data_IF_810688909151
#
_entry.id   IF_810688909151
#
_cell.length_a   1.000
_cell.length_b   1.000
_cell.length_c   1.000
_cell.angle_alpha   90.00
_cell.angle_beta   90.00
_cell.angle_gamma   90.00
#
_symmetry.space_group_name_H-M   'P 1'
#
loop_
_entity.id
_entity.type
_entity.pdbx_description
1 polymer ?
#
# COMPACT_ATOMS: atom_id res chain seq x y z
N UNK A 1 -23.03 -16.98 -47.16
CA UNK A 1 -23.96 -15.95 -46.62
C UNK A 1 -24.50 -15.28 -47.11
N UNK A 2 -25.59 -14.87 -47.47
CA UNK A 2 -26.83 -14.43 -48.78
C UNK A 2 -26.39 -12.64 -47.77
N UNK A 3 -25.70 -11.45 -47.92
CA UNK A 3 -25.63 -10.26 -47.25
C UNK A 3 -27.35 -9.78 -47.74
N UNK A 4 -27.49 -9.27 -46.49
CA UNK A 4 -28.81 -8.80 -47.12
C UNK A 4 -28.58 -7.46 -47.96
N UNK A 5 -29.58 -6.73 -48.93
CA UNK A 5 -29.11 -5.64 -49.35
C UNK A 5 -29.37 -4.59 -48.84
N UNK A 6 -29.93 -4.06 -47.63
CA UNK A 6 -29.38 -3.01 -47.15
C UNK A 6 -27.83 -3.32 -46.31
N UNK A 7 -26.90 -3.97 -46.19
CA UNK A 7 -25.84 -4.30 -45.15
C UNK A 7 -25.08 -4.44 -46.81
N UNK A 8 -25.10 -5.05 -47.91
CA UNK A 8 -24.23 -4.22 -49.16
C UNK A 8 -24.60 -2.87 -49.47
N UNK A 9 -25.19 -2.27 -49.68
CA UNK A 9 -25.42 -0.80 -49.58
C UNK A 9 -24.53 0.14 -48.33
N UNK A 10 -24.84 -0.60 -47.33
CA UNK A 10 -24.06 -0.33 -45.91
C UNK A 10 -22.38 -0.28 -46.73
N UNK A 11 -21.80 -1.24 -46.54
CA UNK A 11 -20.68 -1.76 -47.02
C UNK A 11 -20.16 -0.80 -47.96
N UNK A 12 -20.84 -0.41 -49.27
CA UNK A 12 -20.16 0.15 -50.22
C UNK A 12 -20.43 1.32 -49.86
N UNK A 13 -21.44 1.95 -49.19
CA UNK A 13 -21.42 3.42 -48.44
C UNK A 13 -19.81 3.46 -47.30
N UNK A 14 -19.90 2.55 -46.50
CA UNK A 14 -18.39 2.43 -45.45
C UNK A 14 -16.90 2.71 -46.37
N UNK A 15 -16.79 1.72 -47.70
CA UNK A 15 -15.68 2.29 -48.34
C UNK A 15 -15.42 4.08 -49.14
N UNK A 16 -17.00 4.42 -49.27
CA UNK A 16 -16.61 5.62 -49.84
C UNK A 16 -16.57 6.72 -48.74
N UNK A 17 -17.05 6.58 -47.66
CA UNK A 17 -17.32 7.19 -46.31
C UNK A 17 -15.77 7.08 -45.42
N UNK A 18 -14.88 5.57 -46.11
CA UNK A 18 -13.19 5.79 -45.28
C UNK A 18 -12.84 6.46 -46.56
N UNK A 19 -13.02 6.86 -47.56
CA UNK A 19 -11.77 7.53 -48.62
C UNK A 19 -12.45 9.26 -48.37
N UNK A 20 -13.33 9.47 -47.75
CA UNK A 20 -14.21 10.99 -47.93
C UNK A 20 -13.73 11.93 -46.85
N UNK A 21 -13.42 12.94 -46.19
CA UNK A 21 -13.43 13.94 -45.60
C UNK A 21 -13.87 14.08 -44.46
N UNK A 22 -13.60 14.13 -43.38
CA UNK A 22 -15.00 14.21 -42.31
C UNK A 22 -15.96 15.66 -42.85
N UNK A 23 -16.68 15.63 -42.44
CA UNK A 23 -18.18 16.41 -42.75
C UNK A 23 -17.90 16.79 -44.28
N UNK A 24 -17.92 15.59 -45.10
CA UNK A 24 -18.29 15.63 -46.69
C UNK A 24 -19.81 15.09 -46.53
N UNK A 25 -20.06 15.98 -47.44
CA UNK A 25 -22.19 15.66 -47.52
C UNK A 25 -21.89 13.94 -48.07
N UNK A 26 -23.17 12.88 -47.66
CA UNK A 26 -23.77 11.62 -48.78
C UNK A 26 -24.34 12.20 -49.90
N UNK A 27 -25.08 11.41 -51.00
CA UNK A 27 -25.40 11.77 -51.76
C UNK A 27 -27.15 11.52 -50.96
N UNK A 28 -28.12 12.16 -51.00
CA UNK A 28 -29.04 12.37 -50.78
C UNK A 28 -30.25 10.90 -50.91
N UNK A 29 -30.74 10.13 -50.23
CA UNK A 29 -31.67 9.22 -50.02
C UNK A 29 -32.43 8.70 -51.57
N UNK A 30 -32.89 9.68 -52.10
CA UNK A 30 -33.31 9.41 -53.56
C UNK A 30 -32.09 9.61 -54.93
N UNK A 31 -31.24 10.09 -54.58
CA UNK A 31 -30.02 9.41 -55.32
C UNK A 31 -29.31 7.86 -54.70
N UNK A 32 -29.43 7.70 -53.49
CA UNK A 32 -28.81 6.38 -53.00
C UNK A 32 -30.04 5.55 -54.06
N UNK A 33 -31.29 5.46 -53.26
CA UNK A 33 -32.37 4.39 -54.06
C UNK A 33 -32.51 4.89 -55.69
N UNK A 34 -31.52 5.57 -56.33
CA UNK A 34 -31.19 5.36 -57.76
C UNK A 34 -29.99 4.78 -58.05
N UNK A 35 -29.23 4.82 -57.59
CA UNK A 35 -27.58 4.27 -57.79
C UNK A 35 -27.72 2.83 -57.43
N UNK A 36 -28.31 2.56 -56.18
CA UNK A 36 -28.51 1.39 -55.89
C UNK A 36 -29.36 -0.13 -56.26
N UNK A 37 -30.85 0.97 -57.25
CA UNK A 37 -31.64 0.06 -57.53
C UNK A 37 -32.33 -0.34 -56.50
N UNK A 38 -32.58 -0.04 -55.06
CA UNK A 38 -33.15 -0.33 -54.06
C UNK A 38 -34.71 0.48 -53.14
N UNK A 39 -35.01 -0.24 -52.74
CA UNK A 39 -35.92 0.50 -52.08
C UNK A 39 -35.72 1.84 -50.85
N UNK A 40 -36.26 2.41 -50.71
CA UNK A 40 -35.94 3.99 -49.98
C UNK A 40 -35.94 3.21 -48.65
N UNK A 41 -36.59 2.57 -48.25
CA UNK A 41 -36.68 1.77 -46.37
C UNK A 41 -35.55 0.81 -46.79
N UNK A 42 -34.67 0.13 -47.32
CA UNK A 42 -33.67 -0.73 -47.87
C UNK A 42 -32.20 0.56 -47.58
N UNK A 43 -32.49 1.32 -48.14
CA UNK A 43 -31.13 2.87 -48.18
C UNK A 43 -31.42 2.99 -46.74
N UNK A 44 -32.40 3.38 -46.23
CA UNK A 44 -32.61 3.86 -44.81
C UNK A 44 -32.42 2.87 -43.62
N UNK A 45 -32.61 1.92 -44.14
CA UNK A 45 -31.74 0.66 -43.11
C UNK A 45 -30.57 0.81 -43.47
N UNK A 46 -29.95 0.70 -44.15
CA UNK A 46 -28.22 0.81 -44.46
C UNK A 46 -27.78 2.40 -43.76
N UNK A 47 -28.54 3.60 -44.02
CA UNK A 47 -27.96 4.68 -43.17
C UNK A 47 -28.07 4.48 -41.89
N UNK A 48 -29.43 4.04 -41.45
CA UNK A 48 -28.76 3.66 -40.13
C UNK A 48 -28.42 3.16 -39.23
N UNK A 49 -27.52 2.12 -40.01
CA UNK A 49 -26.53 0.91 -39.79
C UNK A 49 -25.25 1.96 -39.12
N UNK A 50 -25.20 2.62 -40.43
CA UNK A 50 -24.25 3.81 -40.73
C UNK A 50 -23.80 4.65 -39.20
N UNK A 51 -25.21 5.20 -39.09
CA UNK A 51 -25.29 6.03 -38.05
C UNK A 51 -24.95 5.49 -36.47
N UNK A 52 -25.70 4.43 -36.38
CA UNK A 52 -25.22 3.20 -35.57
C UNK A 52 -24.02 3.14 -35.19
N UNK A 53 -23.34 2.73 -36.06
CA UNK A 53 -22.15 2.57 -36.07
C UNK A 53 -21.06 4.54 -36.01
N UNK A 54 -21.40 4.94 -36.01
CA UNK A 54 -20.49 6.94 -35.64
C UNK A 54 -20.35 7.06 -36.68
N UNK A 55 -19.90 6.37 -38.05
CA UNK A 55 -19.19 7.07 -39.17
C UNK A 55 -20.14 7.76 -39.93
N UNK A 56 -21.33 8.11 -39.40
CA UNK A 56 -21.56 9.08 -40.65
C UNK A 56 -22.98 9.86 -39.39
N UNK A 57 -23.13 11.11 -39.73
CA UNK A 57 -24.28 11.57 -39.12
C UNK A 57 -25.34 12.36 -39.52
N UNK A 58 -26.88 12.52 -39.09
CA UNK A 58 -27.83 12.90 -40.28
C UNK A 58 -27.97 14.46 -39.38
N UNK A 59 -28.25 15.27 -40.42
CA UNK A 59 -28.49 16.52 -39.75
C UNK A 59 -29.93 17.18 -40.50
N UNK A 60 -31.01 17.03 -39.37
CA UNK A 60 -32.37 17.63 -40.10
C UNK A 60 -32.47 18.66 -41.12
N UNK A 61 -33.02 18.65 -42.36
CA UNK A 61 -33.22 19.39 -42.87
C UNK A 61 -31.84 20.03 -44.13
N UNK A 62 -30.66 19.21 -43.71
CA UNK A 62 -29.50 19.49 -44.02
C UNK A 62 -28.96 18.43 -45.33
N UNK A 63 -29.16 17.01 -44.26
CA UNK A 63 -28.47 16.29 -45.06
C UNK A 63 -27.65 15.20 -44.00
N UNK A 64 -27.02 13.72 -44.67
CA UNK A 64 -25.92 13.25 -44.16
C UNK A 64 -24.72 13.36 -44.34
N UNK A 65 -23.89 13.23 -43.29
CA UNK A 65 -22.58 13.87 -43.27
C UNK A 65 -21.68 12.42 -42.50
N UNK A 66 -20.77 12.51 -43.03
CA UNK A 66 -19.09 12.00 -42.59
C UNK A 66 -18.55 12.31 -41.26
N UNK A 67 -18.69 11.35 -40.20
CA UNK A 67 -18.40 12.06 -39.05
C UNK A 67 -17.02 11.60 -38.80
N UNK A 68 -16.07 12.60 -38.51
CA UNK A 68 -14.73 12.53 -37.86
C UNK A 68 -14.37 11.75 -36.66
N UNK A 69 -13.79 10.37 -37.60
CA UNK A 69 -13.51 9.56 -36.29
C UNK A 69 -11.85 10.28 -36.21
N UNK A 70 -11.60 10.61 -34.41
CA UNK A 70 -10.49 11.25 -33.92
C UNK A 70 -9.90 10.10 -34.16
N UNK A 71 -8.56 10.23 -35.15
CA UNK A 71 -7.74 8.95 -34.85
C UNK A 71 -7.32 9.08 -33.64
N UNK A 72 -7.36 7.27 -33.29
CA UNK A 72 -6.53 7.23 -31.51
C UNK A 72 -5.34 7.01 -32.39
N UNK A 73 -4.08 7.79 -32.07
CA UNK A 73 -2.82 7.16 -32.40
C UNK A 73 -2.19 6.31 -31.19
N UNK A 74 -1.80 5.34 -31.58
CA UNK A 74 -1.41 4.61 -30.09
C UNK A 74 -0.06 5.75 -29.80
N UNK A 75 -0.12 5.68 -28.78
CA UNK A 75 0.65 6.34 -27.58
C UNK A 75 1.98 5.34 -27.34
N UNK A 76 3.23 5.97 -28.11
CA UNK A 76 4.66 5.26 -28.27
C UNK A 76 5.26 5.45 -26.96
N UNK A 77 5.17 3.92 -25.88
CA UNK A 77 5.97 4.74 -24.39
C UNK A 77 6.94 3.79 -24.42
N UNK A 78 7.46 3.33 -25.78
CA UNK A 78 8.87 2.23 -25.80
C UNK A 78 9.64 3.22 -25.43
N UNK A 79 10.35 4.41 -25.29
CA UNK A 79 11.36 5.22 -24.95
C UNK A 79 11.29 5.07 -23.09
N UNK A 80 10.60 5.08 -22.90
CA UNK A 80 9.82 4.43 -20.97
C UNK A 80 11.07 3.61 -20.42
N UNK A 81 10.98 2.30 -21.56
CA UNK A 81 11.97 1.28 -21.15
C UNK A 81 13.25 1.60 -21.07
N UNK A 82 13.61 2.21 -21.88
CA UNK A 82 15.05 2.93 -22.54
C UNK A 82 15.31 3.78 -21.08
N UNK A 83 14.69 4.93 -21.08
CA UNK A 83 14.60 5.86 -19.33
C UNK A 83 14.87 5.12 -18.86
N UNK A 84 14.01 4.20 -18.17
CA UNK A 84 13.83 3.49 -16.70
C UNK A 84 15.29 2.08 -16.62
N UNK A 85 15.48 1.93 -17.73
CA UNK A 85 16.62 1.61 -17.09
C UNK A 85 16.64 -0.24 -16.50
N UNK A 86 17.59 -0.63 -15.94
CA UNK A 86 17.80 -1.97 -15.06
C UNK A 86 16.76 -1.94 -13.83
N UNK A 87 16.01 -2.43 -13.09
CA UNK A 87 15.16 -2.01 -11.98
C UNK A 87 16.70 -2.35 -11.08
N UNK A 88 17.32 -1.41 -10.22
CA UNK A 88 18.31 -1.64 -9.12
C UNK A 88 17.63 -2.87 -8.12
N UNK A 89 16.66 -2.59 -7.74
CA UNK A 89 16.14 -3.05 -6.59
C UNK A 89 14.93 -4.01 -7.19
N UNK A 90 14.78 -5.29 -7.15
CA UNK A 90 13.64 -5.70 -7.29
C UNK A 90 12.86 -6.11 -6.35
N UNK A 91 11.39 -5.14 -6.38
CA UNK A 91 10.74 -5.58 -5.51
C UNK A 91 9.80 -6.52 -5.99
N UNK A 92 9.63 -7.52 -4.50
CA UNK A 92 8.53 -8.67 -4.87
C UNK A 92 7.83 -7.89 -5.18
N UNK A 93 7.00 -8.81 -6.67
CA UNK A 93 5.59 -8.74 -7.36
C UNK A 93 4.55 -8.22 -5.86
N UNK A 94 3.47 -7.41 -6.20
CA UNK A 94 2.58 -7.41 -5.28
C UNK A 94 1.93 -8.20 -4.50
N UNK A 95 2.34 -8.31 -3.54
CA UNK A 95 2.03 -9.95 -2.62
C UNK A 95 0.75 -10.15 -2.73
N UNK A 96 0.88 -11.43 -2.67
CA UNK A 96 -0.51 -12.58 -2.90
C UNK A 96 -1.53 -12.02 -1.64
N UNK A 97 -1.47 -11.01 -0.57
CA UNK A 97 -1.49 -10.63 0.67
C UNK A 97 -2.75 -9.36 0.21
N UNK A 98 -2.44 -8.74 -1.26
CA UNK A 98 -3.07 -7.21 -1.62
C UNK A 98 -3.62 -7.51 -2.62
N UNK A 99 -4.13 -9.04 -3.48
CA UNK A 99 -4.94 -9.37 -4.47
C UNK A 99 -6.63 -8.74 -3.94
N UNK A 100 -6.84 -8.27 -4.92
CA UNK A 100 -8.78 -8.39 -5.38
C UNK A 100 -8.65 -9.44 -5.25
N UNK A 101 -10.26 -10.11 -4.79
CA UNK A 101 -10.95 -10.97 -5.14
C UNK A 101 -12.16 -10.69 -5.60
N UNK A 102 -12.37 -11.78 -6.54
CA UNK A 102 -14.02 -11.68 -7.19
C UNK A 102 -15.19 -12.06 -5.78
N UNK A 103 -15.94 -11.23 -5.95
CA UNK A 103 -17.33 -11.82 -5.00
C UNK A 103 -17.82 -12.93 -5.04
N UNK A 104 -17.14 -14.21 -5.85
CA UNK A 104 -17.55 -15.06 -5.75
C UNK A 104 -16.53 -16.96 -5.15
N UNK A 105 -15.34 -16.02 -4.71
CA UNK A 105 -14.42 -16.33 -4.32
C UNK A 105 -14.12 -15.93 -3.02
N UNK A 106 -13.57 -17.82 -1.68
CA UNK A 106 -13.02 -17.38 -0.29
C UNK A 106 -11.78 -16.63 -1.09
N UNK A 107 -11.57 -15.80 0.01
CA UNK A 107 -10.13 -15.20 0.11
C UNK A 107 -9.54 -15.53 1.21
N UNK A 108 -8.32 -16.54 1.39
CA UNK A 108 -7.69 -17.19 2.11
C UNK A 108 -6.20 -16.56 2.44
N UNK A 109 -5.88 -15.45 1.81
CA UNK A 109 -4.56 -15.43 1.64
C UNK A 109 -4.66 -13.53 2.88
N UNK A 110 -5.89 -13.26 2.74
CA UNK A 110 -5.76 -11.57 3.30
C UNK A 110 -5.30 -12.17 5.05
N UNK A 111 -4.30 -11.13 5.65
CA UNK A 111 -4.69 -11.22 7.38
C UNK A 111 -4.84 -9.69 7.68
N UNK A 112 -6.16 -9.86 7.41
CA UNK A 112 -7.08 -8.89 7.81
C UNK A 112 -8.12 -9.44 7.98
N UNK A 113 -8.74 -9.00 9.49
CA UNK A 113 -9.95 -9.55 10.11
C UNK A 113 -11.14 -9.71 9.57
N UNK A 114 -12.05 -10.31 9.51
CA UNK A 114 -13.37 -10.28 8.48
C UNK A 114 -14.31 -8.88 9.32
N UNK A 115 -14.62 -8.25 8.61
CA UNK A 115 -15.54 -7.20 8.92
C UNK A 115 -16.48 -7.22 9.94
N UNK A 116 -17.41 -7.86 10.61
CA UNK A 116 -17.75 -8.22 11.80
C UNK A 116 -17.10 -8.33 12.56
N UNK A 117 -15.64 -8.62 12.79
CA UNK A 117 -14.83 -8.46 14.27
C UNK A 117 -14.26 -7.06 14.63
N UNK A 118 -14.44 -6.05 13.36
CA UNK A 118 -13.82 -4.58 13.07
C UNK A 118 -14.89 -3.98 13.87
N UNK A 119 -14.49 -3.06 14.80
CA UNK A 119 -15.53 -1.77 15.36
C UNK A 119 -16.28 -0.77 14.18
N UNK A 120 -16.49 -1.35 13.43
CA UNK A 120 -16.92 -0.12 12.60
C UNK A 120 -18.03 0.85 12.91
N UNK A 121 -18.58 0.58 14.07
CA UNK A 121 -19.44 1.99 14.55
C UNK A 121 -18.59 2.75 15.17
N UNK A 122 -17.70 2.18 15.92
CA UNK A 122 -16.65 2.98 16.37
C UNK A 122 -15.74 3.99 16.12
N UNK A 123 -15.66 3.53 14.43
CA UNK A 123 -14.34 3.82 13.91
C UNK A 123 -15.01 5.08 13.07
N UNK A 124 -16.74 5.14 12.72
CA UNK A 124 -17.28 6.37 11.96
C UNK A 124 -17.53 6.97 13.36
N UNK A 125 -17.46 6.77 14.24
CA UNK A 125 -17.97 7.74 15.12
C UNK A 125 -16.69 8.65 15.22
N UNK A 126 -15.44 7.84 15.72
CA UNK A 126 -14.38 8.85 15.94
C UNK A 126 -13.70 9.38 14.28
N UNK A 127 -14.35 8.67 13.20
CA UNK A 127 -14.25 10.09 12.21
C UNK A 127 -14.61 11.14 12.17
N UNK A 128 -15.86 10.97 12.08
CA UNK A 128 -17.27 12.52 12.49
C UNK A 128 -16.85 13.11 13.53
N UNK A 129 -16.04 12.95 14.60
CA UNK A 129 -15.39 13.63 15.87
C UNK A 129 -14.11 14.18 15.01
N UNK A 130 -13.05 13.43 14.97
CA UNK A 130 -11.83 13.99 14.19
C UNK A 130 -12.62 15.90 12.81
N UNK A 131 -13.59 15.18 12.11
CA UNK A 131 -13.84 15.85 11.19
C UNK A 131 -14.10 17.27 11.36
N UNK A 132 -14.62 17.08 12.74
CA UNK A 132 -14.96 17.95 13.31
C UNK A 132 -14.34 19.14 14.24
N UNK A 133 -13.20 18.71 14.36
CA UNK A 133 -12.19 19.59 15.06
C UNK A 133 -11.00 20.36 14.54
N UNK A 134 -9.97 20.79 15.30
CA UNK A 134 -9.24 21.92 15.05
C UNK A 134 -8.65 21.27 13.75
N UNK A 135 -8.12 19.97 14.03
CA UNK A 135 -6.94 19.31 13.68
C UNK A 135 -7.68 18.65 12.25
N UNK A 136 -8.60 18.74 11.80
CA UNK A 136 -9.18 18.37 10.80
C UNK A 136 -8.85 20.08 9.25
N UNK A 137 -8.86 20.95 10.04
CA UNK A 137 -8.38 22.33 9.19
C UNK A 137 -6.97 23.03 9.67
N UNK A 138 -6.19 22.19 10.43
CA UNK A 138 -5.08 22.85 10.60
C UNK A 138 -4.04 22.23 10.69
N UNK A 139 -2.32 22.56 10.40
CA UNK A 139 -1.54 21.69 10.07
C UNK A 139 -1.48 20.79 11.46
N UNK A 140 -0.87 19.36 11.43
CA UNK A 140 -0.83 18.50 12.60
C UNK A 140 0.72 18.82 13.13
N UNK A 141 1.23 19.19 14.38
CA UNK A 141 2.26 19.11 14.58
C UNK A 141 3.14 18.07 14.05
N UNK A 142 4.43 17.77 13.90
CA UNK A 142 5.34 16.59 13.38
C UNK A 142 5.41 15.80 13.54
N UNK A 143 5.16 15.74 14.66
CA UNK A 143 5.38 14.07 15.43
C UNK A 143 3.73 13.40 15.59
N UNK A 144 3.15 13.93 15.09
CA UNK A 144 1.39 13.72 14.74
C UNK A 144 0.83 14.35 16.29
N UNK A 145 -0.36 14.26 16.32
CA UNK A 145 -1.50 14.84 17.20
C UNK A 145 -1.09 14.48 18.94
N UNK A 146 -0.64 15.29 19.83
CA UNK A 146 -0.50 15.24 21.16
C UNK A 146 -1.42 13.87 21.53
N UNK A 147 -2.50 13.79 21.48
CA UNK A 147 -3.70 13.15 21.82
C UNK A 147 -3.26 11.27 21.52
N UNK A 148 -3.28 11.38 20.21
CA UNK A 148 -2.16 10.30 19.73
C UNK A 148 -0.84 9.40 20.39
N UNK A 149 -0.16 10.29 20.78
CA UNK A 149 0.98 10.48 21.16
C UNK A 149 1.23 9.52 23.00
N UNK A 150 0.01 10.67 23.33
CA UNK A 150 -0.28 10.18 24.71
C UNK A 150 -0.74 8.95 24.86
N UNK A 151 -1.79 8.68 24.03
CA UNK A 151 -2.55 7.58 23.72
C UNK A 151 -1.78 6.20 23.60
N UNK A 152 -0.82 6.34 22.70
CA UNK A 152 0.35 5.40 22.67
C UNK A 152 1.27 4.86 23.78
N UNK A 153 1.73 6.37 24.70
CA UNK A 153 2.67 5.96 25.15
C UNK A 153 1.95 5.44 26.39
N UNK A 154 0.63 5.70 26.72
CA UNK A 154 0.08 5.09 28.23
C UNK A 154 -0.30 3.62 27.34
N UNK A 155 -0.46 3.39 26.46
CA UNK A 155 -0.57 1.56 26.05
C UNK A 155 0.53 1.04 26.90
N UNK A 156 1.59 1.31 26.41
CA UNK A 156 2.93 0.73 26.35
C UNK A 156 3.16 1.04 27.65
N UNK A 157 2.99 1.83 28.17
CA UNK A 157 3.47 2.71 29.77
C UNK A 157 2.26 1.56 30.75
N UNK A 158 1.11 1.30 30.81
CA UNK A 158 0.43 0.20 31.20
C UNK A 158 0.56 -0.99 31.54
N UNK A 159 1.68 -1.39 30.84
CA UNK A 159 2.22 -2.37 31.18
C UNK A 159 3.70 -2.59 31.36
N UNK A 160 4.37 -1.45 31.32
CA UNK A 160 5.55 -1.38 32.04
C UNK A 160 6.07 -1.47 33.19
N UNK A 161 6.65 -2.66 33.48
CA UNK A 161 7.16 -2.81 35.30
C UNK A 161 7.37 -2.02 36.16
N UNK A 162 6.67 -2.23 37.09
CA UNK A 162 7.17 -0.81 37.94
C UNK A 162 8.45 -1.12 38.33
N UNK A 163 9.22 0.03 38.62
CA UNK A 163 10.70 0.51 38.81
C UNK A 163 11.51 1.02 37.28
N UNK A 164 10.91 0.75 35.93
CA UNK A 164 11.26 1.35 34.46
C UNK A 164 10.38 2.75 34.75
N UNK A 165 11.28 3.27 33.66
CA UNK A 165 10.84 4.55 33.38
C UNK A 165 9.68 3.94 32.02
N UNK A 166 8.04 4.37 32.51
CA UNK A 166 7.21 4.64 31.17
C UNK A 166 7.51 5.47 30.33
N UNK A 167 7.38 4.98 29.20
CA UNK A 167 7.25 6.28 27.98
C UNK A 167 6.51 7.23 28.13
N UNK A 168 7.02 8.56 28.14
CA UNK A 168 6.13 9.64 27.96
C UNK A 168 5.55 9.81 26.13
N UNK A 169 4.59 11.00 26.17
CA UNK A 169 4.21 11.21 24.97
C UNK A 169 5.06 11.45 23.65
N UNK A 170 6.64 12.55 24.49
CA UNK A 170 7.39 13.00 23.49
C UNK A 170 8.02 12.35 23.43
N UNK A 171 8.18 10.73 23.38
CA UNK A 171 8.71 9.62 22.62
C UNK A 171 8.34 8.89 21.86
N UNK A 172 6.75 9.52 21.51
CA UNK A 172 6.08 9.20 20.65
C UNK A 172 5.88 9.42 19.36
N UNK A 173 6.09 9.09 18.17
CA UNK A 173 5.68 9.81 16.80
C UNK A 173 4.97 8.90 16.11
N UNK A 174 3.96 9.70 15.62
CA UNK A 174 2.09 9.36 14.90
C UNK A 174 3.24 8.97 13.01
N UNK A 175 2.53 7.43 13.03
CA UNK A 175 3.15 7.83 11.08
C UNK A 175 1.91 7.29 10.43
N UNK A 176 1.76 7.10 8.81
CA UNK A 176 0.87 7.06 8.42
C UNK A 176 0.44 5.21 7.78
N UNK A 177 0.77 4.39 9.11
CA UNK A 177 0.55 3.02 9.25
C UNK A 177 1.99 2.59 9.18
N UNK A 178 2.35 1.61 9.57
CA UNK A 178 3.70 0.85 9.89
C UNK A 178 4.30 0.38 8.73
N UNK A 179 3.81 0.18 7.75
CA UNK A 179 4.71 0.35 5.96
C UNK A 179 5.30 1.39 5.88
N UNK A 180 5.28 2.84 6.20
CA UNK A 180 5.55 4.06 5.96
C UNK A 180 6.27 3.75 7.26
N UNK A 181 6.64 3.44 8.78
CA UNK A 181 7.34 3.35 9.38
C UNK A 181 8.33 2.70 9.27
N UNK A 182 8.38 1.47 9.20
CA UNK A 182 9.39 0.42 8.50
C UNK A 182 10.44 1.14 7.25
N UNK A 183 9.73 1.81 6.45
CA UNK A 183 10.62 2.70 6.01
C UNK A 183 11.53 3.97 6.62
N UNK A 184 11.00 4.37 7.36
CA UNK A 184 11.55 5.49 7.73
C UNK A 184 12.22 5.16 9.06
N UNK A 185 12.20 3.85 10.23
CA UNK A 185 13.22 3.81 10.78
C UNK A 185 14.31 2.77 10.27
N UNK A 186 13.92 1.70 9.30
CA UNK A 186 15.34 1.34 8.10
C UNK A 186 16.01 2.72 8.10
N UNK A 187 15.44 3.81 7.25
CA UNK A 187 16.49 4.72 6.87
C UNK A 187 17.29 5.66 7.92
N UNK A 188 16.47 5.43 9.05
CA UNK A 188 16.77 6.50 10.32
C UNK A 188 18.28 5.93 10.83
N UNK A 189 17.50 4.56 11.13
CA UNK A 189 18.55 3.87 12.00
C UNK A 189 20.04 3.04 11.66
N UNK A 190 19.60 2.52 10.07
CA UNK A 190 20.63 1.00 9.68
C UNK A 190 21.05 2.44 8.45
N UNK A 191 20.27 2.61 7.08
CA UNK A 191 20.76 3.64 6.40
C UNK A 191 21.27 2.61 5.33
N UNK A 192 21.17 3.16 3.61
CA UNK A 192 21.29 2.20 2.94
C UNK A 192 22.65 1.98 3.03
N UNK A 193 23.05 0.57 2.36
CA UNK A 193 23.95 -0.33 2.12
C UNK A 193 24.71 -0.93 3.46
N UNK A 194 24.15 -0.49 4.83
CA UNK A 194 24.30 -1.05 5.71
C UNK A 194 23.36 -2.62 6.65
N UNK A 195 23.81 -3.52 6.85
CA UNK A 195 23.61 -4.41 7.54
C UNK A 195 22.24 -4.41 8.43
N UNK A 196 21.12 -4.92 8.35
CA UNK A 196 20.01 -4.54 9.35
C UNK A 196 20.06 -6.66 9.96
N UNK A 197 19.76 -6.94 10.79
CA UNK A 197 19.67 -8.33 10.90
C UNK A 197 18.36 -8.38 11.25
N UNK A 198 17.71 -9.81 10.32
CA UNK A 198 15.71 -9.89 10.56
C UNK A 198 15.70 -11.38 10.75
N UNK A 199 14.54 -11.75 11.67
CA UNK A 199 13.81 -12.75 11.67
C UNK A 199 14.09 -13.42 10.14
N UNK A 200 13.90 -14.89 10.26
CA UNK A 200 14.19 -15.96 9.25
C UNK A 200 12.88 -16.80 9.12
N UNK A 201 11.92 -17.71 8.85
CA UNK A 201 11.17 -16.27 7.93
C UNK A 201 10.62 -15.23 9.07
N UNK A 202 10.57 -14.02 8.23
CA UNK A 202 10.05 -12.75 8.45
C UNK A 202 8.64 -11.78 7.43
N UNK A 203 8.28 -10.79 8.13
CA UNK A 203 6.93 -10.72 7.40
C UNK A 203 7.87 -9.99 6.22
N UNK A 204 7.01 -9.81 4.92
CA UNK A 204 7.05 -9.71 3.50
C UNK A 204 7.37 -8.00 3.54
N UNK A 205 6.49 -7.43 4.38
CA UNK A 205 6.27 -5.60 4.11
C UNK A 205 7.38 -5.10 4.62
N UNK A 206 8.51 -5.80 5.55
CA UNK A 206 9.47 -5.40 6.16
C UNK A 206 10.70 -5.42 5.08
N UNK A 207 10.81 -6.58 4.54
CA UNK A 207 11.90 -6.83 3.59
C UNK A 207 11.12 -5.91 2.63
N UNK A 208 10.54 -5.49 1.65
CA UNK A 208 10.18 -4.62 1.10
C UNK A 208 10.66 -3.17 1.62
N UNK A 209 10.47 -2.50 2.90
CA UNK A 209 10.59 -1.25 3.18
C UNK A 209 11.89 -1.84 3.29
N UNK A 210 12.51 -2.32 3.50
CA UNK A 210 14.26 -2.54 3.77
C UNK A 210 14.55 -2.93 2.24
N UNK A 211 14.23 -3.33 1.41
CA UNK A 211 14.73 -3.01 -0.40
C UNK A 211 14.30 -0.86 -0.61
N UNK A 212 12.99 -0.71 -0.36
CA UNK A 212 13.50 0.65 -0.99
C UNK A 212 14.22 1.37 -0.37
N UNK A 213 14.73 1.18 1.21
CA UNK A 213 15.20 2.11 1.54
C UNK A 213 17.52 1.81 0.87
N UNK A 214 17.68 -0.21 0.32
CA UNK A 214 18.56 -0.13 0.07
C UNK A 214 19.39 -0.74 1.18
N UNK A 215 18.43 -1.12 2.06
CA UNK A 215 19.81 -1.78 3.33
C UNK A 215 19.75 -3.58 2.91
N UNK A 216 20.68 -3.51 3.69
CA UNK A 216 21.09 -5.28 3.47
C UNK A 216 20.52 -6.06 4.68
N UNK A 217 19.65 -6.81 4.47
CA UNK A 217 18.80 -8.04 5.23
C UNK A 217 20.16 -9.08 5.57
N UNK A 218 20.25 -9.56 6.56
CA UNK A 218 20.84 -10.37 7.23
C UNK A 218 20.18 -11.64 7.92
N UNK A 219 19.63 -12.26 7.27
CA UNK A 219 18.98 -13.64 7.91
C UNK A 219 19.31 -14.09 9.39
N UNK A 220 18.32 -14.20 10.44
CA UNK A 220 18.53 -14.76 11.71
C UNK A 220 17.24 -16.15 11.66
N UNK A 221 18.04 -17.51 11.57
CA UNK A 221 16.66 -18.29 11.71
C UNK A 221 15.78 -18.10 12.83
N UNK A 222 14.77 -18.25 12.86
CA UNK A 222 13.70 -18.22 14.03
C UNK A 222 12.36 -19.06 13.62
N UNK A 223 11.96 -19.43 14.79
CA UNK A 223 11.23 -20.66 14.95
C UNK A 223 9.89 -20.31 15.59
N UNK A 224 9.02 -20.92 15.28
CA UNK A 224 7.84 -20.62 16.58
C UNK A 224 8.15 -20.02 18.09
N UNK A 225 9.52 -20.50 18.64
CA UNK A 225 9.53 -19.99 20.19
C UNK A 225 10.29 -18.69 19.85
N UNK A 226 10.91 -17.57 18.74
CA UNK A 226 11.44 -16.94 18.30
C UNK A 226 13.54 -17.59 17.85
N UNK A 227 13.68 -16.14 17.91
CA UNK A 227 15.26 -16.83 17.22
C UNK A 227 16.42 -17.43 18.33
N UNK A 228 17.61 -17.85 17.49
CA UNK A 228 18.27 -18.49 18.83
C UNK A 228 19.17 -17.37 19.53
N UNK A 229 19.64 -16.70 20.53
CA UNK A 229 19.77 -15.97 21.13
C UNK A 229 21.64 -16.20 20.84
N UNK A 230 22.19 -17.46 20.41
CA UNK A 230 23.76 -17.45 20.55
C UNK A 230 23.98 -17.06 18.92
N UNK A 231 23.08 -17.34 17.99
CA UNK A 231 23.17 -17.08 16.47
C UNK A 231 22.92 -15.57 16.53
N UNK A 232 21.72 -15.12 17.26
CA UNK A 232 21.65 -13.50 17.15
C UNK A 232 23.36 -12.78 17.58
N UNK A 233 23.53 -13.37 18.60
CA UNK A 233 24.93 -12.71 18.94
C UNK A 233 26.19 -12.85 17.84
N UNK A 234 26.59 -13.64 17.52
CA UNK A 234 27.24 -14.50 16.80
C UNK A 234 27.10 -13.26 15.07
N UNK A 235 25.64 -13.16 14.95
CA UNK A 235 25.45 -12.39 13.75
C UNK A 235 25.61 -11.06 14.08
N UNK A 236 25.66 -10.39 15.05
CA UNK A 236 26.14 -8.85 15.21
C UNK A 236 27.30 -9.17 15.43
N UNK A 237 27.79 -9.55 15.86
CA UNK A 237 29.72 -9.64 15.68
C UNK A 237 29.94 -9.86 14.82
N UNK A 238 29.90 -10.54 13.47
CA UNK A 238 30.38 -10.70 12.58
C UNK A 238 29.95 -9.66 11.27
N UNK A 239 28.62 -9.31 11.20
CA UNK A 239 28.43 -8.07 10.04
C UNK A 239 28.74 -6.44 10.75
N UNK A 240 28.85 -6.35 11.98
CA UNK A 240 28.72 -5.33 12.22
C UNK A 240 27.38 -4.51 12.78
N UNK A 241 26.67 -5.26 12.26
CA UNK A 241 24.88 -4.32 12.37
C UNK A 241 24.47 -3.98 13.78
N UNK A 242 23.73 -2.87 13.82
CA UNK A 242 23.74 -2.51 14.58
C UNK A 242 21.63 -2.04 14.74
N UNK A 243 21.15 -2.85 14.13
CA UNK A 243 19.77 -3.17 14.69
C UNK A 243 19.47 -4.51 14.16
N UNK A 244 18.45 -4.77 14.87
CA UNK A 244 17.48 -6.25 14.65
C UNK A 244 16.00 -5.89 14.78
N UNK A 245 15.64 -6.22 13.11
CA UNK A 245 14.15 -6.73 13.45
C UNK A 245 13.49 -7.64 13.94
N UNK A 246 12.57 -7.47 14.79
CA UNK A 246 11.55 -8.99 15.18
C UNK A 246 10.09 -8.25 15.43
N UNK A 247 9.77 -9.44 15.56
CA UNK A 247 7.97 -9.82 15.27
C UNK A 247 8.02 -10.05 16.87
N UNK A 248 8.26 -10.13 18.06
CA UNK A 248 8.25 -10.99 19.12
C UNK A 248 6.97 -11.25 20.00
N UNK A 249 5.65 -10.69 19.08
CA UNK A 249 4.11 -11.00 19.26
C UNK A 249 3.59 -11.38 18.12
N UNK A 250 3.10 -12.50 18.31
CA UNK A 250 2.40 -13.26 16.45
C UNK A 250 3.09 -12.96 15.18
N UNK A 251 4.71 -13.47 15.09
CA UNK A 251 5.19 -13.38 14.22
C UNK A 251 4.57 -13.83 13.06
N UNK A 252 4.85 -12.76 11.58
CA UNK A 252 4.44 -13.31 10.37
C UNK A 252 5.77 -14.06 9.51
N UNK A 253 5.53 -15.06 9.11
CA UNK A 253 4.50 -16.10 9.04
C UNK A 253 4.07 -16.80 10.35
N UNK A 254 4.90 -17.27 11.17
CA UNK A 254 4.53 -18.22 11.95
C UNK A 254 3.85 -18.50 12.71
N UNK A 255 3.34 -17.36 13.13
CA UNK A 255 2.28 -17.09 14.59
C UNK A 255 3.67 -17.04 15.84
N UNK A 256 4.28 -17.14 15.98
CA UNK A 256 5.38 -17.46 17.10
C UNK A 256 5.05 -15.76 18.04
N UNK A 257 5.49 -16.83 19.27
CA UNK A 257 5.48 -15.49 20.36
C UNK A 257 6.72 -16.02 21.55
N UNK A 258 7.26 -15.01 21.21
CA UNK A 258 8.76 -15.06 22.25
C UNK A 258 8.36 -15.52 23.97
N UNK A 259 9.20 -16.02 24.96
CA UNK A 259 8.54 -16.38 26.36
C UNK A 259 9.68 -15.02 26.79
N UNK A 260 9.14 -14.52 27.55
CA UNK A 260 9.64 -13.22 28.14
C UNK A 260 11.07 -13.44 28.34
N UNK A 261 11.49 -14.51 28.93
CA UNK A 261 13.47 -14.87 29.16
C UNK A 261 13.67 -14.87 28.36
N UNK A 262 13.06 -15.19 26.90
CA UNK A 262 14.42 -15.11 25.10
C UNK A 262 13.73 -13.54 25.12
N UNK A 263 12.90 -12.28 25.44
CA UNK A 263 13.24 -11.01 25.44
C UNK A 263 14.09 -10.33 25.70
N UNK A 264 14.32 -11.13 26.97
CA UNK A 264 15.45 -10.23 28.14
C UNK A 264 16.70 -10.78 27.53
N UNK A 265 16.85 -12.16 27.43
CA UNK A 265 18.16 -12.30 26.74
C UNK A 265 18.69 -11.58 25.46
N UNK A 266 17.50 -11.49 24.20
CA UNK A 266 17.46 -10.72 23.12
C UNK A 266 18.12 -9.36 23.54
N UNK A 267 17.00 -8.70 24.72
CA UNK A 267 17.38 -7.23 24.46
C UNK A 267 18.63 -6.83 25.60
N UNK A 268 19.35 -7.99 26.52
CA UNK A 268 21.01 -8.02 27.00
C UNK A 268 21.39 -7.99 25.63
N UNK A 269 21.68 -9.35 24.55
CA UNK A 269 22.50 -9.16 23.30
C UNK A 269 22.27 -7.57 23.06
N UNK A 270 21.21 -7.36 22.23
CA UNK A 270 21.15 -5.96 21.44
C UNK A 270 22.01 -4.60 22.54
N UNK A 271 21.88 -4.77 23.68
CA UNK A 271 22.67 -3.76 24.66
C UNK A 271 24.12 -3.79 24.70
N UNK A 272 24.70 -5.26 24.43
CA UNK A 272 25.79 -5.56 24.48
C UNK A 272 26.44 -5.06 23.45
N UNK A 273 25.88 -5.11 22.22
CA UNK A 273 26.39 -4.75 20.84
C UNK A 273 26.11 -3.32 20.38
N UNK A 274 25.53 -2.24 21.49
CA UNK A 274 25.08 -1.20 21.44
C UNK A 274 24.41 -0.95 19.85
N UNK A 275 23.69 -1.59 19.78
CA UNK A 275 22.34 -1.85 18.73
C UNK A 275 20.96 -1.57 19.05
N UNK A 276 19.96 -1.08 18.21
CA UNK A 276 18.43 -1.19 18.34
C UNK A 276 18.14 -2.75 17.85
N UNK A 277 16.86 -3.10 19.16
CA UNK A 277 15.73 -3.89 18.22
C UNK A 277 14.69 -3.03 17.93
N UNK A 278 14.02 -3.03 16.38
CA UNK A 278 13.19 -3.00 15.90
C UNK A 278 11.72 -3.54 16.00
N UNK A 279 11.07 -3.40 17.38
CA UNK A 279 10.13 -4.28 17.42
C UNK A 279 8.88 -3.62 16.70
N UNK A 280 7.85 -5.26 15.74
CA UNK A 280 7.37 -4.83 15.20
C UNK A 280 5.88 -5.06 15.98
N UNK A 281 5.08 -4.21 16.46
CA UNK A 281 3.98 -5.22 17.21
C UNK A 281 2.56 -4.91 16.36
N UNK A 282 3.01 -5.63 15.45
CA UNK A 282 1.38 -5.47 14.28
C UNK A 282 0.15 -6.56 14.87
N UNK A 283 0.29 -7.41 15.61
CA UNK A 283 -0.80 -8.09 16.02
C UNK A 283 -1.47 -7.58 17.62
N UNK A 284 -0.56 -6.60 17.98
CA UNK A 284 -1.18 -6.19 19.57
C UNK A 284 -2.30 -6.37 19.82
N UNK A 285 -3.42 -6.11 19.17
CA UNK A 285 -4.86 -6.53 20.00
C UNK A 285 -5.35 -8.00 19.22
N UNK A 286 -4.93 -9.22 19.13
CA UNK A 286 -5.57 -10.24 18.01
C UNK A 286 -4.91 -11.43 18.96
N UNK A 287 -4.49 -11.37 20.29
CA UNK A 287 -4.31 -12.47 20.91
C UNK A 287 -6.28 -13.52 21.51
N UNK A 288 -6.12 -14.37 21.31
CA UNK A 288 -7.18 -14.85 21.43
C UNK A 288 -6.98 -15.91 22.93
N UNK A 289 -5.65 -15.98 22.67
CA UNK A 289 -5.48 -17.23 24.46
C UNK A 289 -4.33 -17.08 24.51
N UNK A 290 -3.70 -15.74 24.23
CA UNK A 290 -2.20 -15.30 24.88
C UNK A 290 -2.31 -13.90 24.54
N UNK A 291 -1.78 -13.00 25.53
CA UNK A 291 -1.83 -11.39 25.66
C UNK A 291 -0.52 -11.34 24.63
N UNK A 292 -0.48 -9.99 23.89
CA UNK A 292 0.64 -8.90 23.60
C UNK A 292 1.63 -8.60 24.72
N UNK A 293 3.07 -9.26 24.89
CA UNK A 293 4.06 -8.18 25.78
C UNK A 293 5.02 -8.14 25.25
N UNK A 294 4.77 -6.87 24.42
CA UNK A 294 6.19 -6.15 23.85
C UNK A 294 7.62 -6.03 24.98
N UNK A 295 8.74 -6.66 24.15
CA UNK A 295 10.10 -6.46 24.88
C UNK A 295 10.31 -4.64 25.01
N UNK A 296 9.44 -3.47 24.18
CA UNK A 296 9.80 -2.48 24.86
C UNK A 296 9.06 -1.82 26.21
N UNK A 297 8.12 -2.29 26.46
CA UNK A 297 7.56 -2.53 28.13
C UNK A 297 8.97 -3.03 28.74
N UNK A 298 9.91 -3.63 28.77
CA UNK A 298 10.86 -3.71 29.57
C UNK A 298 12.62 -3.17 29.00
N UNK A 299 12.48 -2.08 28.16
CA UNK A 299 13.33 -1.01 28.16
C UNK A 299 13.03 0.47 28.47
N UNK A 300 13.90 1.02 29.28
CA UNK A 300 13.64 2.24 29.19
C UNK A 300 14.82 2.58 28.98
N UNK A 301 16.50 2.23 28.86
CA UNK A 301 17.31 2.44 28.14
C UNK A 301 17.46 3.26 26.44
N UNK A 302 16.58 3.01 26.59
CA UNK A 302 16.28 3.66 24.71
C UNK A 302 16.68 2.34 23.53
N UNK A 303 16.70 1.31 23.72
CA UNK A 303 17.34 0.29 23.10
C UNK A 303 16.48 -0.19 21.60
N UNK A 304 14.84 -0.39 22.46
CA UNK A 304 14.11 -1.09 22.18
C UNK A 304 13.33 0.40 21.15
N UNK A 305 13.33 0.02 20.06
CA UNK A 305 12.38 1.00 18.78
C UNK A 305 11.18 0.43 18.49
N UNK A 306 9.94 0.81 18.95
CA UNK A 306 8.74 -0.15 19.08
C UNK A 306 7.67 1.05 18.30
N UNK A 307 7.18 -0.26 17.33
CA UNK A 307 6.06 0.59 16.52
C UNK A 307 4.80 -0.65 16.64
N UNK A 308 3.88 0.19 17.08
CA UNK A 308 2.03 -0.58 16.87
C UNK A 308 1.51 -0.05 16.01
N UNK A 309 0.71 -0.58 15.02
CA UNK A 309 0.06 0.01 14.19
C UNK A 309 -1.33 -0.76 14.34
N UNK A 310 -2.27 0.15 14.14
CA UNK A 310 -3.92 0.29 14.30
C UNK A 310 -4.73 -0.25 13.12
N UNK A 311 -4.12 -0.14 12.26
CA UNK A 311 -4.67 -0.52 10.51
C UNK A 311 -5.17 -1.87 10.83
N UNK A 312 -4.67 -2.72 11.48
CA UNK A 312 -5.62 -4.52 11.67
C UNK A 312 -6.66 -4.37 12.28
N UNK A 313 -6.64 -4.15 13.73
CA UNK A 313 -7.49 -3.99 14.73
C UNK A 313 -8.21 -3.06 14.73
N UNK A 314 -8.09 -1.85 13.89
CA UNK A 314 -9.22 -0.94 13.73
C UNK A 314 -10.38 -0.73 12.66
N UNK A 315 -8.84 -0.87 11.63
CA UNK A 315 -10.04 -0.67 10.09
C UNK A 315 -8.84 -0.77 9.51
N UNK A 316 -8.67 -1.19 8.20
CA UNK A 316 -7.74 -0.92 6.62
C UNK A 316 -7.83 0.07 6.22
N UNK A 317 -8.93 0.78 6.96
CA UNK A 317 -9.23 2.82 5.94
C UNK A 317 -8.12 3.46 7.23
N UNK A 318 -8.15 2.80 8.28
CA UNK A 318 -7.28 4.23 9.22
C UNK A 318 -5.57 3.46 9.33
N UNK A 319 -4.92 4.32 8.59
CA UNK A 319 -3.32 4.43 8.41
C UNK A 319 -2.85 4.95 9.79
N UNK A 320 -3.04 4.46 10.82
CA UNK A 320 -2.27 5.16 12.06
C UNK A 320 -1.11 4.12 12.65
N UNK A 321 0.27 4.62 13.35
CA UNK A 321 0.94 3.87 13.86
C UNK A 321 1.46 4.56 14.23
N UNK A 322 2.09 4.01 15.60
CA UNK A 322 2.82 4.61 16.51
C UNK A 322 4.27 3.95 16.83
N UNK A 323 5.00 4.94 16.58
CA UNK A 323 6.70 4.66 16.94
C UNK A 323 6.85 5.51 18.41
N UNK A 324 7.56 4.32 19.51
CA UNK A 324 8.06 5.02 20.45
C UNK A 324 9.35 4.65 20.61
N UNK A 325 10.35 5.39 20.41
CA UNK A 325 11.98 5.90 20.26
C UNK A 325 12.35 7.10 21.07
N UNK A 326 13.40 6.14 22.23
CA UNK A 326 13.76 7.39 23.20
C UNK A 326 15.32 8.01 22.25
N UNK A 327 15.33 9.14 22.84
CA UNK A 327 17.21 9.81 22.82
C UNK A 327 17.25 10.48 21.58
N UNK A 328 18.22 10.67 21.13
CA UNK A 328 19.05 10.77 19.80
C UNK A 328 18.68 10.14 18.50
N UNK A 329 17.60 8.52 18.71
CA UNK A 329 17.10 7.69 17.67
C UNK A 329 15.65 8.57 17.39
N UNK A 330 15.39 8.92 18.90
CA UNK A 330 13.76 9.26 18.33
C UNK A 330 13.77 10.85 17.89
N UNK A 331 14.84 12.12 18.12
CA UNK A 331 15.07 13.25 17.01
C UNK A 331 15.06 12.47 15.65
N UNK A 332 15.88 11.60 15.46
CA UNK A 332 16.38 11.19 13.78
C UNK A 332 15.21 10.69 13.41
N UNK A 333 14.33 10.07 13.94
CA UNK A 333 12.95 9.35 13.07
C UNK A 333 12.29 10.82 13.21
N UNK A 334 11.80 11.45 14.06
CA UNK A 334 11.08 12.60 13.77
C UNK A 334 11.78 13.53 12.70
N UNK A 335 12.67 13.75 12.27
CA UNK A 335 13.22 14.65 11.25
C UNK A 335 13.31 13.55 9.94
N UNK A 336 13.34 12.60 9.88
CA UNK A 336 13.08 11.87 8.50
C UNK A 336 11.89 11.68 8.15
N UNK A 337 11.03 11.75 9.06
CA UNK A 337 9.49 11.73 8.93
C UNK A 337 9.38 13.16 8.20
N UNK A 338 9.72 14.24 9.20
CA UNK A 338 9.14 15.38 8.64
C UNK A 338 9.96 15.86 7.16
N UNK A 339 11.34 15.19 6.74
CA UNK A 339 11.38 15.76 5.75
C UNK A 339 10.36 14.69 4.59
N UNK A 340 9.72 13.73 4.88
CA UNK A 340 8.93 13.20 3.96
C UNK A 340 7.52 13.62 3.86
N UNK A 341 7.31 14.73 5.34
CA UNK A 341 6.14 15.27 5.00
C UNK A 341 5.95 16.78 5.15
N UNK A 342 7.03 17.17 4.14
CA UNK A 342 6.76 18.56 3.63
C UNK A 342 6.25 19.49 3.59
N UNK A 343 5.02 18.79 3.07
CA UNK A 343 3.70 19.67 2.28
C UNK A 343 2.72 18.98 2.94
#
# INVERSE_FOLDING_TARGET
>A
MTYSSSDRIASALGEWIAAAPAGAQLPSTRQLVARFEASPVTVQKALRTLIGQGVIESRPGIGTFVRGVRAVRPNDYGWQTAALGSQQHRLPASSAALRTTPNDVIALHSGYPDRELLPERLVRAAFARAARSEAAVSRPPAAGLPELQSWFAAELGAITPTGLTAPAARDVVILPGSQSGLGTLFRALVGAGRPLLIESPSYWGAMLAAAQVGVQLVPIPSGPRGPNPDDLDRAFAQTGARAFYAQPNFANPTGGQWSAELGDTVLGIVREHGAFLIEDDWAHDFGITADSVPVAARDDSGHVVYIRSLTKSVSPSVRVAGVIARGPAGDRILADTQAQEMY
#
